data_IF_186973684113
#
_entry.id   IF_186973684113
#
_cell.length_a   1.000
_cell.length_b   1.000
_cell.length_c   1.000
_cell.angle_alpha   90.00
_cell.angle_beta   90.00
_cell.angle_gamma   90.00
#
_symmetry.space_group_name_H-M   'P 1'
#
loop_
_entity.id
_entity.type
_entity.pdbx_description
1 polymer ?
#
# COMPACT_ATOMS: atom_id res chain seq x y z
N UNK A 1 10.91 -85.03 -17.02
CA UNK A 1 11.50 -86.05 -16.03
C UNK A 1 11.81 -84.72 -15.06
N UNK A 2 11.09 -85.20 -13.58
CA UNK A 2 11.08 -85.33 -12.45
C UNK A 2 11.77 -84.21 -11.70
N UNK A 3 10.59 -83.80 -10.67
CA UNK A 3 10.12 -83.95 -9.77
C UNK A 3 11.71 -83.73 -8.67
N UNK A 4 11.60 -83.14 -7.76
CA UNK A 4 11.96 -83.25 -6.52
C UNK A 4 10.98 -82.06 -5.28
N UNK A 5 10.08 -82.30 -4.34
CA UNK A 5 9.56 -82.20 -3.21
C UNK A 5 10.95 -81.80 -2.06
N UNK A 6 10.46 -80.85 -1.09
CA UNK A 6 10.34 -81.34 0.31
C UNK A 6 9.85 -79.42 0.92
N UNK A 7 9.17 -79.07 1.19
CA UNK A 7 8.74 -79.71 2.96
C UNK A 7 9.20 -79.25 3.91
N UNK A 8 8.73 -78.24 4.94
CA UNK A 8 8.73 -78.55 6.28
C UNK A 8 9.57 -77.06 6.42
N UNK A 9 9.16 -75.80 7.36
CA UNK A 9 8.88 -76.35 8.18
C UNK A 9 8.31 -75.11 8.80
N UNK A 10 6.85 -75.16 9.33
CA UNK A 10 5.77 -74.68 10.73
C UNK A 10 6.70 -73.54 11.71
N UNK A 11 6.97 -72.78 11.31
CA UNK A 11 7.79 -71.28 12.45
C UNK A 11 6.52 -70.19 12.75
N UNK A 12 5.98 -70.93 13.95
CA UNK A 12 4.73 -70.32 14.99
C UNK A 12 5.38 -68.94 15.04
N UNK A 13 4.71 -67.51 14.54
CA UNK A 13 4.82 -66.62 14.75
C UNK A 13 4.42 -65.78 15.93
N UNK A 14 5.11 -65.48 16.98
CA UNK A 14 3.99 -64.97 18.68
C UNK A 14 3.41 -63.97 17.91
N UNK A 15 2.29 -63.58 18.31
CA UNK A 15 1.09 -62.62 17.97
C UNK A 15 1.37 -61.72 19.48
N UNK A 16 2.08 -60.76 18.30
CA UNK A 16 2.13 -59.47 19.45
C UNK A 16 0.78 -58.81 18.89
N UNK A 17 0.23 -58.84 20.23
CA UNK A 17 -1.02 -57.79 20.61
C UNK A 17 -0.29 -56.38 20.59
N UNK A 18 0.05 -55.36 19.62
CA UNK A 18 0.01 -54.45 19.74
C UNK A 18 -1.25 -53.72 20.49
N UNK A 19 -2.12 -52.88 21.78
CA UNK A 19 -2.21 -52.58 22.12
C UNK A 19 -2.99 -51.30 21.34
N UNK A 20 -4.34 -51.15 20.92
CA UNK A 20 -4.93 -49.91 20.36
C UNK A 20 -4.91 -48.87 21.20
N UNK A 21 -4.05 -48.38 21.25
CA UNK A 21 -4.02 -46.99 21.94
C UNK A 21 -4.89 -45.99 21.20
N UNK A 22 -5.99 -45.47 21.95
CA UNK A 22 -6.81 -44.55 21.60
C UNK A 22 -5.98 -43.89 21.09
N UNK A 23 -6.81 -43.37 19.29
CA UNK A 23 -6.15 -42.20 18.72
C UNK A 23 -7.19 -41.03 19.56
N UNK A 24 -6.38 -40.94 20.76
CA UNK A 24 -7.03 -38.98 20.69
C UNK A 24 -6.86 -38.01 19.40
N UNK A 25 -8.34 -38.35 18.89
CA UNK A 25 -8.72 -37.16 18.09
C UNK A 25 -8.34 -35.91 19.25
N UNK A 26 -7.51 -34.86 18.36
CA UNK A 26 -7.00 -33.62 18.68
C UNK A 26 -8.18 -33.33 18.48
N UNK A 27 -9.06 -32.89 19.74
CA UNK A 27 -10.38 -31.85 19.09
C UNK A 27 -9.39 -30.58 19.09
N UNK A 28 -9.78 -30.22 17.49
CA UNK A 28 -8.85 -28.53 17.19
C UNK A 28 -9.92 -28.07 18.18
N UNK A 29 -9.44 -27.44 19.16
CA UNK A 29 -9.91 -26.51 20.23
C UNK A 29 -10.64 -25.43 19.30
N UNK A 30 -11.63 -25.17 19.22
CA UNK A 30 -12.45 -23.69 18.25
C UNK A 30 -11.81 -22.59 19.52
N UNK A 31 -11.40 -22.23 20.46
CA UNK A 31 -10.61 -21.66 21.26
C UNK A 31 -9.22 -20.90 21.03
N UNK A 32 -8.33 -22.08 20.37
CA UNK A 32 -6.77 -21.44 20.02
C UNK A 32 -7.36 -20.70 18.15
N UNK A 33 -7.69 -20.84 17.52
CA UNK A 33 -8.24 -20.27 16.23
C UNK A 33 -8.77 -19.08 15.88
N UNK A 34 -9.78 -18.59 17.49
CA UNK A 34 -10.37 -17.41 17.71
C UNK A 34 -8.82 -16.52 18.59
N UNK A 35 -8.24 -17.11 19.32
CA UNK A 35 -7.42 -16.63 19.86
C UNK A 35 -6.28 -16.01 19.27
N UNK A 36 -5.97 -16.83 18.17
CA UNK A 36 -4.83 -16.26 17.03
C UNK A 36 -5.32 -15.66 16.15
N UNK A 37 -6.43 -15.68 16.07
CA UNK A 37 -7.15 -14.49 15.19
C UNK A 37 -7.26 -13.37 15.72
N UNK A 38 -7.64 -13.40 16.91
CA UNK A 38 -8.15 -11.94 17.86
C UNK A 38 -6.21 -11.27 17.90
N UNK A 39 -5.17 -12.45 17.93
CA UNK A 39 -4.21 -11.33 18.42
C UNK A 39 -3.62 -11.18 17.17
N UNK A 40 -3.54 -11.96 16.10
CA UNK A 40 -3.51 -11.33 14.59
C UNK A 40 -4.56 -9.84 14.38
N UNK A 41 -5.62 -9.98 14.88
CA UNK A 41 -6.20 -8.71 14.51
C UNK A 41 -5.73 -7.44 15.51
N UNK A 42 -5.31 -8.07 16.71
CA UNK A 42 -4.17 -6.62 17.27
C UNK A 42 -2.95 -6.62 16.98
N UNK A 43 -2.47 -7.24 16.11
CA UNK A 43 -1.16 -6.89 15.42
C UNK A 43 -1.05 -5.69 14.68
N UNK A 44 -1.04 -4.51 15.26
CA UNK A 44 -1.06 -3.10 14.91
C UNK A 44 -0.09 -3.22 13.35
N UNK A 45 -0.96 -3.22 12.30
CA UNK A 45 -0.20 -3.03 10.89
C UNK A 45 0.96 -1.95 11.34
N UNK A 46 2.37 -2.12 10.91
CA UNK A 46 3.15 -0.76 10.77
C UNK A 46 2.57 0.41 10.17
N UNK A 47 2.59 1.55 10.73
CA UNK A 47 2.26 2.88 9.86
C UNK A 47 2.82 2.97 8.69
N UNK A 48 2.36 2.90 7.42
CA UNK A 48 2.80 3.09 6.01
C UNK A 48 3.33 4.23 5.84
N UNK A 49 3.97 4.80 5.14
CA UNK A 49 4.00 5.73 3.76
C UNK A 49 3.58 6.12 2.51
N UNK A 50 2.45 6.49 2.33
CA UNK A 50 1.37 5.66 1.10
C UNK A 50 1.68 7.40 0.34
N UNK A 51 1.99 6.85 -0.57
CA UNK A 51 2.02 8.15 -1.49
C UNK A 51 0.22 8.36 -2.43
N UNK A 52 -0.27 8.91 -2.41
CA UNK A 52 -1.04 9.22 -3.22
C UNK A 52 -0.89 10.59 -4.43
N UNK A 53 -0.60 10.42 -5.96
CA UNK A 53 -0.48 10.90 -6.79
C UNK A 53 -1.59 10.76 -8.13
N UNK A 54 -2.41 11.88 -8.90
CA UNK A 54 -3.06 11.41 -9.97
C UNK A 54 -3.18 12.38 -10.80
N UNK A 55 -4.67 12.47 -11.77
CA UNK A 55 -4.97 13.16 -13.02
C UNK A 55 -5.77 14.80 -11.86
N UNK A 56 -5.35 15.50 -12.40
CA UNK A 56 -6.14 16.76 -12.25
C UNK A 56 -7.40 17.18 -12.32
N UNK A 57 -7.52 16.97 -13.36
CA UNK A 57 -8.93 17.02 -13.98
C UNK A 57 -9.65 15.34 -13.78
N UNK A 58 -10.71 15.06 -12.47
CA UNK A 58 -11.55 14.56 -12.33
C UNK A 58 -12.54 14.74 -11.57
N UNK A 59 -13.76 14.33 -12.30
CA UNK A 59 -14.88 14.44 -11.21
C UNK A 59 -14.93 14.55 -9.84
N UNK A 60 -16.07 15.41 -9.57
CA UNK A 60 -16.11 15.61 -7.87
C UNK A 60 -16.15 14.54 -7.31
N UNK A 61 -17.38 13.65 -7.64
CA UNK A 61 -17.40 12.25 -7.16
C UNK A 61 -16.07 11.38 -6.90
N UNK A 62 -15.02 11.30 -8.05
CA UNK A 62 -14.02 10.76 -7.77
C UNK A 62 -13.13 11.83 -6.67
N UNK A 63 -12.68 12.98 -6.74
CA UNK A 63 -12.62 13.90 -5.57
C UNK A 63 -13.20 13.42 -4.41
N UNK A 64 -14.23 13.49 -4.00
CA UNK A 64 -14.88 12.63 -2.71
C UNK A 64 -14.33 11.63 -2.22
N UNK A 65 -14.04 10.40 -3.70
CA UNK A 65 -13.58 9.63 -2.83
C UNK A 65 -11.99 9.03 -2.75
N UNK A 66 -11.61 9.95 -2.76
CA UNK A 66 -10.15 10.03 -2.87
C UNK A 66 -9.93 10.94 -1.48
N UNK A 67 -10.64 11.93 -1.23
CA UNK A 67 -10.69 12.28 -0.27
C UNK A 67 -10.87 11.66 1.24
N UNK A 68 -11.94 10.54 1.10
CA UNK A 68 -12.46 9.81 1.76
C UNK A 68 -11.24 8.62 1.78
N UNK A 69 -10.70 8.44 1.09
CA UNK A 69 -9.48 6.94 1.13
C UNK A 69 -8.58 7.89 1.81
N UNK A 70 -8.02 8.97 1.40
CA UNK A 70 -7.08 9.70 2.16
C UNK A 70 -7.48 10.08 4.31
N UNK A 71 -8.53 10.26 4.39
CA UNK A 71 -9.20 10.39 5.76
C UNK A 71 -9.06 8.96 6.33
N UNK A 72 -9.26 8.39 5.29
CA UNK A 72 -9.44 6.33 6.42
C UNK A 72 -8.16 6.10 6.56
N UNK A 73 -7.10 6.27 5.38
CA UNK A 73 -5.69 6.06 5.60
C UNK A 73 -5.12 6.89 6.73
N UNK A 74 -5.16 7.83 6.93
CA UNK A 74 -4.99 8.60 7.94
C UNK A 74 -4.76 8.38 9.24
N UNK A 75 -6.25 7.66 9.35
CA UNK A 75 -7.27 7.25 10.57
C UNK A 75 -6.50 5.66 11.35
N UNK A 76 -6.01 5.21 10.15
CA UNK A 76 -4.91 3.66 10.68
C UNK A 76 -3.73 4.08 10.78
N UNK A 77 -3.26 5.27 11.15
CA UNK A 77 -2.07 5.86 11.36
C UNK A 77 -1.10 5.87 10.28
N UNK A 78 -1.65 5.98 9.10
CA UNK A 78 -0.62 5.84 8.00
C UNK A 78 -0.19 7.45 7.24
N UNK A 79 0.82 7.93 6.98
CA UNK A 79 1.32 8.90 6.70
C UNK A 79 1.15 8.98 5.04
N UNK A 80 0.41 10.23 4.60
CA UNK A 80 0.11 10.60 2.99
C UNK A 80 1.25 11.40 2.80
N UNK A 81 1.82 10.53 1.86
CA UNK A 81 2.75 11.81 0.87
C UNK A 81 1.90 12.04 -0.54
N UNK A 82 1.83 13.68 -0.49
CA UNK A 82 1.96 14.09 -2.25
C UNK A 82 2.38 14.86 -2.79
N UNK A 83 1.92 15.58 -3.80
CA UNK A 83 2.68 17.07 -4.29
C UNK A 83 1.37 17.72 -4.21
N UNK A 84 1.77 19.24 -4.86
CA UNK A 84 0.83 20.12 -4.35
C UNK A 84 -0.39 20.32 -5.41
N UNK A 85 -1.22 20.65 -5.43
CA UNK A 85 -2.90 20.83 -6.52
C UNK A 85 -3.49 21.81 -5.76
N UNK A 86 -4.31 22.42 -6.60
CA UNK A 86 -5.67 22.93 -6.28
C UNK A 86 -6.57 22.49 -6.89
N UNK A 87 -6.81 21.39 -7.25
CA UNK A 87 -7.66 20.33 -7.80
C UNK A 87 -7.21 18.69 -8.08
N UNK A 88 -8.19 18.26 -8.50
CA UNK A 88 -7.62 16.66 -8.71
C UNK A 88 -7.15 15.56 -7.63
N UNK A 89 -6.77 15.02 -8.00
CA UNK A 89 -6.12 13.55 -6.78
C UNK A 89 -5.87 14.31 -6.29
N UNK A 90 -4.20 15.07 -6.06
CA UNK A 90 -3.32 15.69 -4.90
C UNK A 90 -4.31 16.84 -3.90
N UNK A 91 -5.21 17.21 -4.72
CA UNK A 91 -6.54 18.34 -4.08
C UNK A 91 -7.18 17.40 -2.95
N UNK A 92 -7.81 16.46 -3.48
CA UNK A 92 -8.74 15.45 -3.19
C UNK A 92 -7.58 14.72 -1.49
N UNK A 93 -6.78 14.48 -1.86
CA UNK A 93 -5.46 13.66 -0.63
C UNK A 93 -5.21 14.75 0.19
N UNK A 94 -4.62 16.14 -0.22
CA UNK A 94 -4.45 16.85 1.27
C UNK A 94 -5.84 16.83 2.03
N UNK A 95 -7.29 17.76 1.52
CA UNK A 95 -7.91 17.82 2.07
C UNK A 95 -8.09 16.50 2.94
N UNK A 96 -8.53 15.31 2.34
CA UNK A 96 -8.57 14.29 3.15
C UNK A 96 -7.81 13.99 4.59
N UNK A 97 -6.20 14.26 4.41
CA UNK A 97 -5.65 14.00 5.66
C UNK A 97 -5.81 15.32 6.17
N UNK A 98 -5.64 16.37 5.73
CA UNK A 98 -6.18 17.29 6.49
C UNK A 98 -7.11 17.70 7.63
N UNK A 99 -8.07 16.86 7.35
CA UNK A 99 -9.29 16.94 7.94
C UNK A 99 -9.19 15.93 9.06
N UNK A 100 -8.38 14.80 8.85
CA UNK A 100 -8.09 13.37 9.82
C UNK A 100 -6.97 13.98 11.05
N UNK A 101 -5.60 14.23 10.38
CA UNK A 101 -4.49 14.58 11.22
C UNK A 101 -3.69 15.19 10.20
N UNK A 102 -3.65 16.45 10.26
CA UNK A 102 -2.37 17.34 9.59
C UNK A 102 -0.78 16.93 9.88
N UNK A 103 -0.74 16.47 11.04
CA UNK A 103 0.68 15.83 11.17
C UNK A 103 1.24 14.23 10.05
N UNK A 104 0.01 13.81 9.89
CA UNK A 104 0.30 12.74 8.81
C UNK A 104 0.62 13.27 8.00
N UNK A 105 0.36 14.38 6.56
CA UNK A 105 0.45 14.78 5.71
C UNK A 105 1.98 15.63 5.30
N UNK A 106 2.78 14.87 4.08
CA UNK A 106 3.63 15.42 3.68
C UNK A 106 3.58 16.21 1.99
N UNK A 107 3.35 17.14 1.79
CA UNK A 107 3.50 17.36 0.77
C UNK A 107 4.84 17.97 0.44
N UNK A 108 5.29 17.44 -1.09
CA UNK A 108 6.41 17.76 -1.84
C UNK A 108 6.00 18.52 -3.01
N UNK A 109 6.82 19.97 -3.30
CA UNK A 109 6.63 20.50 -4.63
C UNK A 109 7.42 20.29 -5.23
N UNK A 110 6.89 20.65 -6.87
CA UNK A 110 8.75 20.62 -7.73
C UNK A 110 9.11 21.78 -7.32
N UNK A 111 8.57 23.10 -6.96
CA UNK A 111 9.51 23.74 -7.03
C UNK A 111 9.78 24.77 -5.13
N UNK A 112 9.30 26.14 -5.37
CA UNK A 112 9.19 26.96 -3.93
C UNK A 112 7.42 27.33 -4.14
N UNK A 113 6.93 27.22 -2.64
CA UNK A 113 4.92 27.58 -2.86
C UNK A 113 4.95 29.05 -3.54
N UNK A 114 6.24 30.12 -3.59
CA UNK A 114 6.15 30.94 -3.85
C UNK A 114 6.08 31.44 -5.52
N UNK A 115 6.01 30.06 -6.14
CA UNK A 115 6.47 29.61 -7.61
C UNK A 115 5.18 28.47 -8.35
N UNK A 116 4.43 28.42 -6.95
CA UNK A 116 2.93 27.81 -7.53
C UNK A 116 2.12 28.80 -7.59
N UNK A 117 0.89 28.00 -8.52
CA UNK A 117 -0.36 29.46 -8.59
C UNK A 117 -1.32 29.77 -7.16
N UNK A 118 -1.85 30.66 -7.42
CA UNK A 118 -2.36 31.30 -5.75
C UNK A 118 -3.17 30.56 -5.14
N UNK A 119 -3.97 29.18 -6.36
CA UNK A 119 -4.75 28.63 -5.69
C UNK A 119 -4.31 27.28 -5.19
N UNK A 120 -2.97 27.02 -5.62
CA UNK A 120 -2.32 26.13 -4.93
C UNK A 120 -1.92 26.32 -3.62
N UNK A 121 -1.32 27.51 -3.27
CA UNK A 121 -0.34 28.55 -2.39
C UNK A 121 -1.71 28.50 -1.25
N UNK A 122 -3.17 28.78 -1.45
CA UNK A 122 -4.37 28.84 -0.53
C UNK A 122 -4.27 27.54 0.02
N UNK A 123 -4.52 26.75 -0.63
CA UNK A 123 -4.06 25.30 -0.32
C UNK A 123 -3.84 24.46 0.53
N UNK A 124 -1.98 25.54 0.47
CA UNK A 124 -1.26 24.95 1.13
C UNK A 124 -1.06 25.33 2.45
N UNK A 125 -2.21 26.45 2.81
CA UNK A 125 -2.22 26.84 4.21
C UNK A 125 -2.28 26.40 4.82
N UNK A 126 -1.97 26.02 6.28
CA UNK A 126 -1.71 25.45 7.65
C UNK A 126 -1.57 24.00 7.24
N UNK A 127 -0.82 23.06 6.30
CA UNK A 127 0.22 22.12 5.84
C UNK A 127 1.04 22.30 6.82
N UNK A 128 1.23 21.44 7.74
CA UNK A 128 2.43 22.04 8.54
C UNK A 128 4.26 20.85 7.91
N UNK A 129 3.75 19.77 7.06
CA UNK A 129 4.85 19.66 6.43
C UNK A 129 5.13 19.76 5.04
N UNK A 130 6.06 20.64 4.67
CA UNK A 130 5.62 21.22 3.03
C UNK A 130 7.72 20.72 3.18
N UNK A 131 7.66 20.40 1.67
CA UNK A 131 8.69 20.13 1.36
C UNK A 131 9.42 21.03 -0.05
N UNK A 132 10.06 22.08 -0.15
CA UNK A 132 10.42 23.24 -1.43
C UNK A 132 11.42 22.79 -1.72
N UNK A 133 11.76 23.31 -3.14
CA UNK A 133 13.01 22.90 -4.12
C UNK A 133 13.49 24.36 -4.49
N UNK A 134 14.07 25.04 -3.68
CA UNK A 134 14.62 26.45 -4.29
C UNK A 134 15.72 25.93 -5.65
N UNK A 135 16.59 24.83 -5.53
CA UNK A 135 17.51 24.57 -6.50
C UNK A 135 16.26 24.18 -7.49
N UNK A 136 15.58 23.87 -7.36
CA UNK A 136 14.79 23.44 -9.31
C UNK A 136 14.08 24.75 -9.74
N UNK A 137 14.08 26.24 -9.06
CA UNK A 137 13.58 27.45 -9.40
C UNK A 137 13.45 27.78 -10.74
N UNK A 138 14.87 27.18 -12.02
CA UNK A 138 15.24 27.61 -12.83
C UNK A 138 14.50 26.52 -14.24
N UNK A 139 14.28 25.15 -13.54
CA UNK A 139 13.62 24.07 -14.21
C UNK A 139 12.26 24.04 -14.94
N UNK A 140 11.47 24.27 -15.74
CA UNK A 140 10.10 24.01 -16.75
C UNK A 140 9.74 23.02 -15.38
N UNK A 141 8.26 23.90 -15.17
CA UNK A 141 7.19 23.02 -14.27
C UNK A 141 7.62 21.60 -14.65
N UNK A 142 6.98 21.16 -15.63
CA UNK A 142 6.90 19.87 -16.39
C UNK A 142 8.32 18.75 -16.12
N UNK A 143 9.24 19.80 -15.87
CA UNK A 143 10.40 18.80 -15.71
C UNK A 143 10.88 18.61 -14.27
N UNK A 144 10.24 19.86 -13.23
CA UNK A 144 10.74 20.02 -11.81
C UNK A 144 9.38 18.76 -11.16
N UNK A 145 8.51 18.66 -12.01
CA UNK A 145 7.34 18.08 -11.43
C UNK A 145 7.23 16.58 -11.62
N UNK A 146 8.43 16.03 -12.67
CA UNK A 146 8.67 14.68 -12.89
C UNK A 146 10.05 14.02 -11.85
N UNK A 147 10.54 15.09 -11.53
CA UNK A 147 11.67 14.75 -10.46
C UNK A 147 10.77 14.19 -8.95
N UNK A 148 9.84 15.70 -8.72
CA UNK A 148 9.11 15.64 -7.33
C UNK A 148 8.41 14.05 -7.94
N UNK A 149 7.81 13.63 -8.57
CA UNK A 149 7.00 12.59 -8.59
C UNK A 149 7.98 11.33 -8.28
N UNK A 150 9.13 11.17 -8.45
CA UNK A 150 9.95 10.64 -8.40
C UNK A 150 10.49 10.34 -6.82
N UNK A 151 10.71 11.63 -6.51
CA UNK A 151 10.87 12.27 -4.66
C UNK A 151 9.97 11.47 -3.91
N UNK A 152 8.84 11.67 -4.84
CA UNK A 152 7.42 11.20 -3.61
C UNK A 152 7.56 9.19 -3.66
N UNK A 153 7.72 9.49 -5.03
CA UNK A 153 7.62 7.83 -5.02
C UNK A 153 9.02 6.84 -3.94
N UNK A 154 10.05 7.85 -4.00
CA UNK A 154 11.25 7.09 -3.36
C UNK A 154 11.00 7.23 -1.38
N UNK A 155 9.95 7.96 -1.31
CA UNK A 155 9.92 8.55 -0.02
C UNK A 155 8.65 7.67 0.55
N UNK A 156 8.05 6.83 -0.34
CA UNK A 156 6.87 5.94 0.03
C UNK A 156 7.03 4.48 0.52
N UNK A 157 6.47 3.66 0.91
CA UNK A 157 6.66 2.48 1.12
C UNK A 157 5.60 1.65 -0.29
N UNK A 158 4.09 2.53 -0.78
CA UNK A 158 3.26 2.07 -1.55
C UNK A 158 2.98 3.57 -2.06
N UNK A 159 3.02 3.11 -3.34
CA UNK A 159 1.65 4.45 -4.09
C UNK A 159 0.59 3.93 -4.23
N UNK A 160 -0.74 4.70 -4.44
CA UNK A 160 -1.68 4.44 -5.12
C UNK A 160 -1.65 5.87 -5.81
N UNK A 161 -2.24 5.08 -7.33
CA UNK A 161 -2.31 6.31 -8.37
C UNK A 161 -3.58 6.19 -9.10
N UNK A 162 -4.09 7.31 -9.24
CA UNK A 162 -5.39 7.62 -10.10
C UNK A 162 -5.02 8.45 -11.36
N UNK A 163 -5.43 7.47 -12.33
CA UNK A 163 -4.59 8.49 -13.58
C UNK A 163 -5.74 8.37 -14.84
N UNK A 164 -5.83 8.93 -16.21
CA UNK A 164 -6.45 8.16 -17.05
C UNK A 164 -5.34 7.44 -17.92
N UNK A 165 -6.31 6.47 -18.59
CA UNK A 165 -5.21 5.72 -19.65
C UNK A 165 -4.19 6.89 -20.77
N UNK A 166 -4.79 7.73 -20.50
CA UNK A 166 -3.89 8.50 -21.74
C UNK A 166 -2.78 9.57 -21.08
N UNK A 167 -2.51 9.41 -19.59
CA UNK A 167 -1.77 9.84 -19.19
C UNK A 167 -0.09 9.10 -18.91
N UNK A 168 0.24 9.78 -19.57
CA UNK A 168 2.14 9.42 -20.20
C UNK A 168 3.20 9.62 -18.78
N UNK A 169 2.83 11.00 -18.09
CA UNK A 169 3.61 11.11 -17.13
C UNK A 169 3.42 10.00 -16.03
N UNK A 170 1.72 9.94 -15.51
CA UNK A 170 1.57 9.50 -14.50
C UNK A 170 1.86 7.37 -14.84
N UNK A 171 1.87 6.96 -15.97
CA UNK A 171 2.00 6.12 -16.31
C UNK A 171 3.64 5.69 -15.99
N UNK A 172 4.99 6.45 -16.55
CA UNK A 172 5.80 6.72 -16.10
C UNK A 172 6.09 6.49 -14.53
N UNK A 173 5.34 7.22 -13.82
CA UNK A 173 5.67 7.27 -12.31
C UNK A 173 5.01 5.70 -11.87
N UNK A 174 4.35 4.95 -12.30
CA UNK A 174 3.66 3.86 -11.83
C UNK A 174 4.74 3.10 -12.39
N UNK A 175 5.43 3.19 -13.36
CA UNK A 175 6.29 2.34 -13.86
C UNK A 175 7.96 2.39 -12.97
N UNK A 176 8.12 3.45 -12.57
CA UNK A 176 8.85 3.48 -11.37
C UNK A 176 8.91 2.93 -10.45
N UNK A 177 7.74 2.99 -10.11
CA UNK A 177 7.56 2.45 -8.40
C UNK A 177 7.80 1.26 -8.49
N UNK A 178 7.00 0.23 -9.61
CA UNK A 178 7.16 -1.19 -9.77
C UNK A 178 8.75 -1.42 -9.71
N UNK A 179 9.34 -0.81 -10.95
CA UNK A 179 11.26 -0.94 -10.96
C UNK A 179 11.76 -0.92 -9.30
N UNK A 180 11.15 -0.10 -8.51
CA UNK A 180 11.35 0.56 -6.89
C UNK A 180 11.21 -0.74 -6.31
N UNK A 181 10.08 -1.25 -6.58
CA UNK A 181 9.42 -2.59 -5.58
C UNK A 181 8.93 -2.27 -4.61
N UNK A 182 8.14 -0.82 -5.17
CA UNK A 182 6.89 -0.08 -3.98
C UNK A 182 5.63 -1.42 -4.58
N UNK A 183 5.06 -1.10 -3.58
CA UNK A 183 3.80 -1.49 -3.69
C UNK A 183 2.87 -0.57 -4.57
N UNK A 184 2.09 -1.01 -5.46
CA UNK A 184 1.24 -0.34 -6.65
C UNK A 184 0.08 -0.96 -6.45
N UNK A 185 -0.86 0.56 -6.71
CA UNK A 185 -1.95 0.08 -6.56
C UNK A 185 -2.83 1.52 -7.92
N UNK A 186 -3.00 0.72 -9.18
CA UNK A 186 -3.59 2.00 -10.03
C UNK A 186 -5.17 2.01 -10.22
N UNK A 187 -5.87 3.04 -9.75
CA UNK A 187 -7.47 3.31 -10.93
C UNK A 187 -7.58 4.33 -11.66
N UNK A 188 -7.90 3.70 -12.37
CA UNK A 188 -8.61 4.16 -13.76
C UNK A 188 -9.66 4.89 -13.50
N UNK A 189 -9.50 5.97 -14.23
CA UNK A 189 -10.79 7.01 -14.16
C UNK A 189 -11.35 7.40 -15.09
N UNK A 190 -11.45 6.57 -16.27
CA UNK A 190 -12.25 6.98 -17.47
C UNK A 190 -13.34 6.91 -17.77
#
# INVERSE_FOLDING_TARGET
MSEIFNSIDDEKQPSIMVPMGDMDTAEHSPDTVDELAMELATIKQPAKRIAIIGSRNLAITHQQMIETLATALVRQGNTIITSGGSCGTNAAAIRGAMKSNPDKLKVILPQTIGQQPSDVQDQLIGVPNIVEHSDRAMMTLADASRVCNREIIDDCNQLICFLSHTSKTLHRAVEYAEEGHKVVTVFYLD
#
